data_IF_363923217985
#
_entry.id   IF_363923217985
#
_cell.length_a   1.000
_cell.length_b   1.000
_cell.length_c   1.000
_cell.angle_alpha   90.00
_cell.angle_beta   90.00
_cell.angle_gamma   90.00
#
_symmetry.space_group_name_H-M   'P 1'
#
loop_
_entity.id
_entity.type
_entity.pdbx_description
1 polymer ?
#
# COMPACT_ATOMS: atom_id res chain seq x y z
N UNK A 1 11.95 -16.35 -47.36
CA UNK A 1 10.83 -15.58 -46.80
C UNK A 1 11.13 -13.84 -47.56
N UNK A 2 9.80 -13.91 -48.21
CA UNK A 2 9.99 -12.55 -48.98
C UNK A 2 10.29 -11.63 -48.19
N UNK A 3 11.62 -10.58 -48.90
CA UNK A 3 11.86 -9.36 -48.09
C UNK A 3 11.26 -8.53 -48.01
N UNK A 4 10.13 -8.53 -48.17
CA UNK A 4 8.47 -7.37 -47.97
C UNK A 4 7.77 -7.31 -46.18
N UNK A 5 8.02 -9.14 -45.96
CA UNK A 5 7.49 -9.76 -44.92
C UNK A 5 8.14 -9.22 -43.82
N UNK A 6 9.96 -8.96 -43.73
CA UNK A 6 10.97 -8.78 -42.73
C UNK A 6 10.65 -7.37 -42.67
N UNK A 7 10.01 -6.50 -43.45
CA UNK A 7 9.69 -4.97 -43.12
C UNK A 7 8.63 -4.91 -42.31
N UNK A 8 7.78 -4.90 -42.97
CA UNK A 8 6.07 -5.23 -42.23
C UNK A 8 6.61 -5.68 -40.65
N UNK A 9 7.07 -6.67 -40.39
CA UNK A 9 7.06 -7.62 -39.00
C UNK A 9 8.03 -6.28 -38.56
N UNK A 10 9.24 -6.01 -38.95
CA UNK A 10 10.12 -4.87 -38.38
C UNK A 10 9.48 -3.56 -38.17
N UNK A 11 8.62 -3.10 -38.99
CA UNK A 11 7.91 -2.06 -38.47
C UNK A 11 6.81 -1.90 -37.58
N UNK A 12 5.86 -3.24 -37.55
CA UNK A 12 4.85 -3.42 -36.10
C UNK A 12 6.35 -3.20 -35.16
N UNK A 13 7.29 -4.18 -35.21
CA UNK A 13 7.70 -4.37 -34.16
C UNK A 13 8.08 -2.62 -33.00
N UNK A 14 8.57 -2.45 -34.32
CA UNK A 14 9.08 -0.80 -33.88
C UNK A 14 7.87 0.21 -33.52
N UNK A 15 6.67 -0.11 -33.61
CA UNK A 15 5.67 0.92 -33.30
C UNK A 15 5.38 0.02 -31.91
N UNK A 16 5.22 -1.14 -32.05
CA UNK A 16 4.62 -1.70 -30.76
C UNK A 16 5.87 -1.63 -29.44
N UNK A 17 7.06 -1.35 -29.76
CA UNK A 17 8.23 -0.87 -29.00
C UNK A 17 7.89 0.38 -28.71
N UNK A 18 7.83 1.70 -29.73
CA UNK A 18 7.72 3.07 -29.53
C UNK A 18 6.50 3.08 -28.38
N UNK A 19 5.12 2.63 -28.31
CA UNK A 19 4.38 2.41 -27.54
C UNK A 19 4.27 1.98 -26.21
N UNK A 20 5.03 1.24 -25.89
CA UNK A 20 5.40 0.94 -24.96
C UNK A 20 6.23 1.76 -23.89
N UNK A 21 7.08 2.12 -24.69
CA UNK A 21 7.75 3.50 -24.29
C UNK A 21 7.67 4.60 -23.99
N UNK A 22 6.13 5.25 -24.58
CA UNK A 22 5.08 6.19 -24.32
C UNK A 22 4.59 5.89 -23.00
N UNK A 23 4.17 4.39 -23.08
CA UNK A 23 2.85 3.99 -22.26
C UNK A 23 3.74 4.28 -20.81
N UNK A 24 5.00 3.41 -20.68
CA UNK A 24 5.97 3.45 -19.57
C UNK A 24 6.38 4.85 -19.19
N UNK A 25 6.54 5.65 -19.94
CA UNK A 25 6.64 7.32 -19.49
C UNK A 25 5.32 8.43 -18.81
N UNK A 26 4.05 7.52 -19.15
CA UNK A 26 2.75 8.33 -18.66
C UNK A 26 2.58 8.16 -17.34
N UNK A 27 2.87 9.68 -17.05
CA UNK A 27 2.57 10.02 -15.04
C UNK A 27 1.74 8.93 -14.68
N UNK A 28 2.30 8.36 -13.57
CA UNK A 28 1.05 7.40 -12.77
C UNK A 28 0.67 8.43 -11.86
N UNK A 29 -0.68 8.47 -11.94
CA UNK A 29 -1.63 8.81 -10.61
C UNK A 29 -0.81 8.65 -9.74
N UNK A 30 -0.28 9.83 -8.85
CA UNK A 30 0.27 9.74 -7.21
C UNK A 30 -0.84 9.43 -6.85
N UNK A 31 -0.83 9.39 -5.46
CA UNK A 31 -1.70 9.22 -4.22
C UNK A 31 -1.91 10.15 -3.88
N UNK A 32 -2.79 11.19 -3.81
CA UNK A 32 -3.00 12.44 -3.16
C UNK A 32 -2.38 12.79 -1.50
N UNK A 33 -1.46 13.83 -1.47
CA UNK A 33 -1.01 13.54 0.07
C UNK A 33 -2.58 13.97 1.03
N UNK A 34 -1.69 13.04 1.57
CA UNK A 34 -2.56 13.24 3.31
C UNK A 34 -2.45 14.41 4.75
N UNK A 35 -2.97 15.14 4.40
CA UNK A 35 -2.28 16.51 5.53
C UNK A 35 -2.07 15.55 6.51
N UNK A 36 -1.26 16.15 7.38
CA UNK A 36 -1.12 15.74 8.41
C UNK A 36 -2.18 15.88 9.29
N UNK A 37 -3.41 16.72 9.82
CA UNK A 37 -4.55 16.32 10.58
C UNK A 37 -5.33 15.46 9.96
N UNK A 38 -5.25 14.81 8.76
CA UNK A 38 -5.66 13.53 8.35
C UNK A 38 -5.21 12.35 8.46
N UNK A 39 -3.59 12.41 8.76
CA UNK A 39 -2.90 11.73 8.80
C UNK A 39 -2.66 10.66 10.41
N UNK A 40 -3.08 9.72 10.59
CA UNK A 40 -3.27 8.71 11.97
C UNK A 40 -4.48 8.45 12.70
N UNK A 41 -4.24 7.76 13.24
CA UNK A 41 -5.60 6.99 13.70
C UNK A 41 -6.14 7.81 15.07
N UNK A 42 -5.78 9.44 14.88
CA UNK A 42 -6.30 9.97 16.41
C UNK A 42 -5.36 9.99 17.73
N UNK A 43 -4.03 9.62 16.81
CA UNK A 43 -2.88 9.78 18.08
C UNK A 43 -1.94 10.78 18.30
N UNK A 44 -2.67 12.15 17.97
CA UNK A 44 -2.48 13.22 18.17
C UNK A 44 -2.14 13.47 19.44
N UNK A 45 -1.42 13.40 20.55
CA UNK A 45 -1.28 13.80 21.45
C UNK A 45 -0.81 15.36 21.68
N UNK A 46 -1.92 16.52 21.61
CA UNK A 46 -1.43 17.97 21.83
C UNK A 46 -2.16 18.47 22.95
N UNK A 47 -2.63 17.50 23.99
CA UNK A 47 -2.93 17.60 25.07
C UNK A 47 -2.12 17.27 26.65
N UNK A 48 -1.39 17.40 27.66
CA UNK A 48 -0.60 16.94 28.49
C UNK A 48 -1.95 16.05 29.04
N UNK A 49 -1.33 14.83 28.89
CA UNK A 49 -2.51 13.54 29.40
C UNK A 49 -2.06 13.17 30.27
N UNK A 50 -2.72 13.75 31.59
CA UNK A 50 -2.91 13.04 32.69
C UNK A 50 -3.05 11.54 32.39
N UNK A 51 -2.28 10.68 31.95
CA UNK A 51 -2.55 8.96 31.76
C UNK A 51 -3.63 8.88 30.81
N UNK A 52 -3.20 8.75 29.38
CA UNK A 52 -4.37 7.99 28.35
C UNK A 52 -5.12 7.38 28.29
N UNK A 53 -4.97 6.77 30.24
CA UNK A 53 -6.03 5.49 29.95
C UNK A 53 -7.74 6.00 30.43
N UNK A 54 -7.57 7.53 30.94
CA UNK A 54 -9.14 7.97 31.26
C UNK A 54 -10.01 8.73 30.24
N UNK A 55 -8.88 8.66 28.60
CA UNK A 55 -9.95 9.48 27.79
C UNK A 55 -10.75 8.26 26.64
N UNK A 56 -12.01 8.81 26.32
CA UNK A 56 -12.69 7.59 25.35
C UNK A 56 -11.18 7.33 24.19
N UNK A 57 -11.76 5.95 23.37
CA UNK A 57 -10.58 5.71 22.18
C UNK A 57 -10.95 6.23 21.54
N UNK A 58 -10.51 7.63 20.41
CA UNK A 58 -11.16 8.22 19.43
C UNK A 58 -11.59 7.01 18.49
N UNK A 59 -12.55 7.49 17.60
CA UNK A 59 -13.42 7.28 16.59
C UNK A 59 -11.96 6.64 15.68
N UNK A 60 -12.01 5.26 14.70
CA UNK A 60 -11.43 4.82 14.16
C UNK A 60 -11.36 6.18 12.86
N UNK A 61 -10.51 6.60 12.51
CA UNK A 61 -10.44 7.31 11.35
C UNK A 61 -10.49 6.47 9.89
N UNK A 62 -11.45 6.55 9.08
CA UNK A 62 -11.80 5.91 8.22
C UNK A 62 -12.04 6.81 6.55
N UNK A 63 -11.33 7.11 6.12
CA UNK A 63 -10.78 7.75 4.74
C UNK A 63 -12.16 7.67 3.96
N UNK A 64 -12.63 8.37 3.86
CA UNK A 64 -14.34 8.53 2.74
C UNK A 64 -13.82 8.05 1.22
N UNK A 65 -13.07 7.86 0.70
CA UNK A 65 -12.29 6.97 -0.37
C UNK A 65 -11.77 5.37 0.12
N UNK A 66 -11.63 5.15 1.15
CA UNK A 66 -11.53 3.80 1.67
C UNK A 66 -12.44 4.19 3.06
N UNK A 67 -14.06 3.44 3.15
CA UNK A 67 -14.59 3.33 4.14
C UNK A 67 -14.49 1.75 4.77
N UNK A 68 -14.27 1.66 6.03
CA UNK A 68 -13.94 0.69 6.99
C UNK A 68 -15.37 -0.19 6.65
N UNK A 69 -15.29 -1.60 6.21
CA UNK A 69 -16.09 -2.45 6.35
C UNK A 69 -15.62 -4.16 7.00
N UNK A 70 -16.63 -4.94 7.57
CA UNK A 70 -16.33 -5.94 8.15
C UNK A 70 -15.41 -7.12 7.06
N UNK A 71 -15.90 -7.02 6.21
CA UNK A 71 -14.85 -7.48 4.74
C UNK A 71 -13.48 -7.25 4.67
N UNK A 72 -13.40 -5.62 4.77
CA UNK A 72 -12.49 -4.95 4.55
C UNK A 72 -11.41 -5.33 5.86
N UNK A 73 -12.26 -5.25 6.87
CA UNK A 73 -11.16 -5.41 8.27
C UNK A 73 -10.49 -7.17 8.29
N UNK A 74 -11.37 -8.04 7.65
CA UNK A 74 -11.23 -9.44 7.75
C UNK A 74 -9.80 -10.10 6.80
N UNK A 75 -10.67 -9.58 5.68
CA UNK A 75 -9.25 -9.28 4.29
C UNK A 75 -7.98 -8.94 4.93
N UNK A 76 -7.73 -7.49 5.15
CA UNK A 76 -6.64 -6.98 6.21
C UNK A 76 -5.86 -7.73 7.26
N UNK A 77 -6.67 -8.34 8.10
CA UNK A 77 -6.32 -9.78 8.65
C UNK A 77 -5.77 -10.67 8.00
N UNK A 78 -6.20 -10.90 7.24
CA UNK A 78 -5.56 -12.30 6.86
C UNK A 78 -4.14 -11.89 6.41
N UNK A 79 -4.33 -10.84 5.26
CA UNK A 79 -3.18 -9.99 4.81
C UNK A 79 -1.75 -9.76 5.12
N UNK A 80 -2.39 -9.04 6.66
CA UNK A 80 -1.31 -9.01 7.49
C UNK A 80 -0.30 -10.07 8.25
N UNK A 81 -1.16 -11.28 8.33
CA UNK A 81 -0.22 -12.34 8.49
C UNK A 81 0.49 -13.30 7.56
N UNK A 82 0.07 -12.92 6.27
CA UNK A 82 0.28 -13.86 4.93
C UNK A 82 1.75 -13.19 4.62
N UNK A 83 2.75 -13.84 4.27
CA UNK A 83 3.67 -13.40 3.80
C UNK A 83 3.99 -13.76 2.00
N UNK A 84 3.09 -13.63 1.52
CA UNK A 84 2.31 -13.36 -0.52
C UNK A 84 2.87 -11.89 -0.65
N UNK A 85 2.59 -11.14 0.43
CA UNK A 85 3.16 -9.68 -0.11
C UNK A 85 4.68 -9.02 0.02
N UNK A 86 5.67 -9.99 0.82
CA UNK A 86 6.81 -9.63 0.36
C UNK A 86 7.98 -10.34 -1.29
N UNK A 87 8.41 -10.07 -1.15
CA UNK A 87 9.05 -10.13 -2.70
C UNK A 87 9.38 -11.93 -2.93
N UNK A 88 10.53 -12.57 -1.68
CA UNK A 88 10.42 -13.72 -1.46
C UNK A 88 9.23 -14.49 -1.04
N UNK A 89 8.39 -13.93 -0.39
CA UNK A 89 7.10 -14.71 0.51
C UNK A 89 7.85 -15.44 1.66
N UNK A 90 8.25 -14.78 2.54
CA UNK A 90 9.20 -15.56 3.91
C UNK A 90 8.71 -14.73 4.72
N UNK A 91 8.18 -13.13 4.84
CA UNK A 91 8.16 -12.02 5.31
C UNK A 91 6.65 -11.16 5.43
N UNK A 92 5.85 -11.61 6.81
CA UNK A 92 4.35 -10.73 6.61
C UNK A 92 4.69 -9.66 7.69
N UNK A 93 3.79 -8.88 7.37
CA UNK A 93 3.47 -7.59 8.56
C UNK A 93 3.49 -8.13 9.57
N UNK A 94 3.32 -9.18 10.32
CA UNK A 94 3.53 -9.59 11.49
C UNK A 94 4.47 -10.14 12.15
N UNK A 95 5.56 -10.25 11.17
CA UNK A 95 6.74 -10.60 11.22
C UNK A 95 7.80 -9.58 12.45
N UNK A 96 7.30 -8.52 12.16
CA UNK A 96 8.09 -6.91 12.34
C UNK A 96 6.78 -6.58 13.38
N UNK A 97 5.55 -6.78 13.39
CA UNK A 97 4.34 -6.32 14.22
C UNK A 97 3.48 -7.25 14.37
N UNK A 98 4.28 -7.93 15.34
CA UNK A 98 3.79 -9.35 16.06
C UNK A 98 3.41 -8.84 17.22
N UNK A 99 1.67 -9.19 17.69
CA UNK A 99 1.17 -8.78 18.68
C UNK A 99 2.00 -9.06 20.46
N UNK A 100 2.63 -9.94 20.41
CA UNK A 100 3.09 -10.47 21.60
C UNK A 100 3.71 -9.45 22.70
N UNK A 101 4.59 -8.87 20.74
CA UNK A 101 5.56 -7.38 21.45
C UNK A 101 4.43 -5.91 20.75
N UNK A 102 3.75 -6.46 21.35
CA UNK A 102 2.55 -4.65 21.42
C UNK A 102 2.64 -4.36 19.68
N UNK A 103 2.44 -5.19 18.24
CA UNK A 103 3.12 -4.92 17.37
C UNK A 103 4.50 -4.16 17.35
N UNK A 104 5.21 -4.59 17.65
CA UNK A 104 6.69 -4.39 17.06
C UNK A 104 7.36 -5.51 17.04
N UNK A 105 8.33 -5.28 16.91
CA UNK A 105 9.87 -6.59 16.39
C UNK A 105 10.33 -7.07 17.36
N UNK A 106 10.14 -6.29 18.90
CA UNK A 106 10.56 -6.63 19.92
C UNK A 106 12.47 -7.38 19.99
N UNK A 107 13.04 -5.75 18.99
CA UNK A 107 14.34 -5.64 18.90
C UNK A 107 14.93 -5.05 19.72
N UNK A 108 15.90 -4.97 20.36
CA UNK A 108 16.60 -3.96 21.41
C UNK A 108 16.97 -2.85 20.46
#
# INVERSE_FOLDING_TARGET
MKRWILRILGGIGALLLALLVVAAALPVETDPFILPEDSGAGSRTILPSYTGLQREFPAINSPADNPTTEAKVALGRLLFYDPILSAENDISCAHCHHPDFGFSDGLP
#
